data_IF_917614455326
#
_entry.id   IF_917614455326
#
_cell.length_a   1.000
_cell.length_b   1.000
_cell.length_c   1.000
_cell.angle_alpha   90.00
_cell.angle_beta   90.00
_cell.angle_gamma   90.00
#
_symmetry.space_group_name_H-M   'P 1'
#
loop_
_entity.id
_entity.type
_entity.pdbx_description
1 polymer ?
#
# COMPACT_ATOMS: atom_id res chain seq x y z
N UNK A 1 17.54 2.88 -23.13
CA UNK A 1 17.31 1.59 -22.40
C UNK A 1 16.34 1.40 -21.75
N UNK A 2 15.46 0.31 -21.33
CA UNK A 2 14.71 -0.14 -20.82
C UNK A 2 14.99 0.24 -19.60
N UNK A 3 14.48 0.94 -18.02
CA UNK A 3 14.55 1.56 -17.46
C UNK A 3 15.11 0.66 -15.79
N UNK A 4 14.53 -0.21 -16.39
CA UNK A 4 14.75 -2.16 -15.06
C UNK A 4 15.86 -2.91 -15.51
N UNK A 5 16.40 -2.50 -17.08
CA UNK A 5 17.88 -3.47 -17.11
C UNK A 5 18.98 -2.54 -16.53
N UNK A 6 19.04 -1.16 -16.56
CA UNK A 6 19.82 -0.61 -16.30
C UNK A 6 19.89 -0.91 -14.85
N UNK A 7 18.79 -0.66 -14.00
CA UNK A 7 19.13 -0.77 -12.54
C UNK A 7 19.27 -2.11 -12.12
N UNK A 8 19.20 -3.33 -12.81
CA UNK A 8 19.68 -4.61 -12.92
C UNK A 8 20.98 -4.75 -13.41
N UNK A 9 21.66 -4.05 -13.85
CA UNK A 9 22.97 -4.18 -14.05
C UNK A 9 24.11 -3.02 -12.56
N UNK A 10 23.34 -1.92 -12.18
CA UNK A 10 23.88 -1.25 -11.27
C UNK A 10 23.99 -1.98 -10.16
N UNK A 11 22.68 -2.85 -10.14
CA UNK A 11 23.13 -3.89 -8.57
C UNK A 11 24.25 -4.95 -8.86
N UNK A 12 24.30 -5.14 -10.27
CA UNK A 12 25.76 -6.07 -9.87
C UNK A 12 26.69 -5.41 -9.18
N UNK A 13 26.74 -4.55 -8.92
CA UNK A 13 27.70 -4.03 -7.93
C UNK A 13 27.84 -3.31 -6.58
N UNK A 14 26.66 -3.35 -6.48
CA UNK A 14 25.79 -3.50 -5.13
C UNK A 14 24.68 -4.33 -4.21
N UNK A 15 25.49 -4.92 -3.10
CA UNK A 15 25.02 -6.64 -2.98
C UNK A 15 23.71 -6.08 -2.12
N UNK A 16 23.57 -5.02 -1.39
CA UNK A 16 22.41 -4.74 -0.43
C UNK A 16 21.34 -4.96 -1.78
N UNK A 17 20.84 -4.62 -2.99
CA UNK A 17 20.06 -3.95 -4.00
C UNK A 17 19.91 -5.54 -4.66
N UNK A 18 21.29 -6.36 -5.05
CA UNK A 18 20.92 -7.46 -5.90
C UNK A 18 19.78 -8.17 -4.77
N UNK A 19 20.86 -8.78 -3.57
CA UNK A 19 19.76 -9.49 -2.61
C UNK A 19 18.57 -9.24 -2.23
N UNK A 20 17.67 -7.68 -2.56
CA UNK A 20 16.78 -7.36 -2.49
C UNK A 20 15.85 -7.60 -3.72
N UNK A 21 16.50 -7.42 -5.01
CA UNK A 21 16.26 -7.89 -6.17
C UNK A 21 15.92 -9.55 -6.22
N UNK A 22 16.23 -10.39 -5.58
CA UNK A 22 16.78 -11.45 -5.50
C UNK A 22 15.57 -12.16 -4.42
N UNK A 23 15.64 -11.69 -3.55
CA UNK A 23 14.61 -11.50 -2.48
C UNK A 23 12.60 -11.25 -3.38
N UNK A 24 12.77 -10.62 -3.54
CA UNK A 24 11.27 -10.02 -4.19
C UNK A 24 11.29 -10.91 -5.25
N UNK A 25 11.87 -11.18 -6.07
CA UNK A 25 11.42 -12.46 -7.40
C UNK A 25 11.70 -13.62 -7.14
N UNK A 26 12.32 -13.75 -6.12
CA UNK A 26 11.93 -15.25 -5.27
C UNK A 26 10.36 -15.42 -4.31
N UNK A 27 9.92 -14.46 -4.06
CA UNK A 27 8.58 -14.15 -3.63
C UNK A 27 7.66 -14.27 -4.28
N UNK A 28 7.75 -13.30 -5.85
CA UNK A 28 7.11 -13.61 -7.13
C UNK A 28 7.35 -14.72 -7.72
N UNK A 29 7.96 -15.69 -7.65
CA UNK A 29 8.38 -16.90 -8.38
C UNK A 29 7.59 -18.13 -7.32
N UNK A 30 7.15 -17.61 -5.58
CA UNK A 30 6.49 -18.58 -4.33
C UNK A 30 4.75 -18.52 -5.13
N UNK A 31 4.43 -17.28 -5.52
CA UNK A 31 3.20 -16.66 -5.73
C UNK A 31 2.89 -17.61 -7.38
N UNK A 32 3.47 -17.87 -8.38
CA UNK A 32 3.97 -18.60 -9.48
C UNK A 32 4.06 -20.00 -9.63
N UNK A 33 4.84 -20.56 -8.49
CA UNK A 33 5.23 -22.04 -8.69
C UNK A 33 4.34 -22.28 -7.09
N UNK A 34 3.28 -22.56 -6.90
CA UNK A 34 2.87 -23.29 -5.84
C UNK A 34 3.68 -24.91 -5.04
N UNK A 35 3.88 -25.76 -5.83
CA UNK A 35 4.99 -26.57 -5.66
C UNK A 35 6.16 -26.68 -5.09
N UNK A 36 6.59 -25.10 -5.37
CA UNK A 36 7.74 -24.86 -4.36
C UNK A 36 7.97 -23.49 -4.00
N UNK A 37 6.87 -23.19 -3.21
CA UNK A 37 6.68 -21.65 -2.54
C UNK A 37 7.25 -21.72 -1.59
N UNK A 38 7.59 -22.77 -0.81
CA UNK A 38 7.96 -22.97 0.65
C UNK A 38 9.21 -22.96 0.51
N UNK A 39 10.41 -23.10 -0.68
CA UNK A 39 11.25 -23.09 -1.02
C UNK A 39 11.62 -21.25 -1.47
N UNK A 40 10.73 -21.47 -2.44
CA UNK A 40 11.28 -19.85 -2.80
C UNK A 40 10.79 -18.71 -1.48
N UNK A 41 9.60 -19.03 -0.59
CA UNK A 41 9.38 -18.19 0.28
C UNK A 41 11.19 -17.88 1.83
N UNK A 42 12.12 -19.51 1.59
CA UNK A 42 13.10 -19.55 2.49
C UNK A 42 13.88 -18.64 1.84
N UNK A 43 14.17 -19.13 0.11
CA UNK A 43 15.18 -18.00 -0.21
C UNK A 43 15.12 -16.77 -0.45
N UNK A 44 13.60 -16.16 0.12
CA UNK A 44 13.36 -14.66 -0.08
C UNK A 44 13.77 -13.95 0.77
N UNK A 45 13.39 -14.88 2.29
CA UNK A 45 13.92 -14.20 3.53
C UNK A 45 15.05 -14.30 3.82
N UNK A 46 15.99 -15.30 3.16
CA UNK A 46 17.63 -15.19 3.17
C UNK A 46 18.14 -14.60 2.49
N UNK A 47 17.53 -13.73 1.76
CA UNK A 47 18.27 -12.95 0.83
C UNK A 47 17.52 -11.50 1.37
N UNK A 48 16.58 -11.39 1.71
CA UNK A 48 15.70 -10.12 2.20
C UNK A 48 16.94 -10.29 3.45
N UNK A 49 17.22 -10.64 4.59
CA UNK A 49 18.12 -10.44 5.75
C UNK A 49 19.81 -10.43 5.27
N UNK A 50 20.11 -10.71 3.90
CA UNK A 50 21.08 -10.25 3.52
C UNK A 50 21.39 -9.24 2.89
N UNK A 51 20.33 -8.50 2.38
CA UNK A 51 20.37 -7.10 1.75
C UNK A 51 20.04 -6.59 2.77
N UNK A 52 19.27 -6.51 3.87
CA UNK A 52 19.30 -5.64 5.06
C UNK A 52 20.70 -5.44 5.82
N UNK A 53 21.13 -6.54 5.48
CA UNK A 53 22.52 -6.41 6.81
C UNK A 53 23.66 -5.83 5.25
N UNK A 54 23.97 -5.84 4.32
CA UNK A 54 24.95 -5.14 3.45
C UNK A 54 24.31 -3.22 3.49
N UNK A 55 22.93 -3.57 3.40
CA UNK A 55 22.33 -1.93 3.66
C UNK A 55 23.19 -1.43 4.66
N UNK A 56 22.75 -1.79 5.95
CA UNK A 56 22.88 -1.13 7.48
C UNK A 56 24.67 -1.11 7.40
N UNK A 57 25.39 -2.29 6.90
CA UNK A 57 26.88 -2.22 6.99
C UNK A 57 27.66 -1.23 5.99
N UNK A 58 26.87 -0.71 5.02
CA UNK A 58 27.55 0.49 3.89
C UNK A 58 27.34 1.84 4.68
N UNK A 59 26.84 1.71 5.64
CA UNK A 59 26.60 3.09 6.01
C UNK A 59 26.66 4.11 5.14
N UNK A 60 26.10 4.24 4.09
CA UNK A 60 26.25 5.02 3.05
C UNK A 60 25.10 6.52 3.24
N UNK A 61 25.77 7.75 3.21
CA UNK A 61 24.19 8.81 3.02
C UNK A 61 24.32 9.02 2.08
N UNK A 62 23.18 9.34 1.52
CA UNK A 62 22.41 9.91 0.37
C UNK A 62 22.58 10.34 -0.29
N UNK A 63 23.51 10.47 -1.28
CA UNK A 63 23.90 11.18 -2.63
C UNK A 63 23.03 11.23 -3.54
N UNK A 64 23.35 11.78 -4.51
CA UNK A 64 23.03 12.06 -6.11
C UNK A 64 23.10 10.59 -6.48
N UNK A 65 24.09 10.17 -6.44
CA UNK A 65 24.63 8.92 -7.29
C UNK A 65 23.85 7.78 -6.76
N UNK A 66 23.79 7.81 -5.80
CA UNK A 66 23.18 6.39 -4.83
C UNK A 66 21.37 6.58 -4.60
N UNK A 67 20.91 7.40 -4.91
CA UNK A 67 19.86 7.83 -3.95
C UNK A 67 18.31 7.15 -4.56
N UNK A 68 18.86 6.88 -6.33
CA UNK A 68 18.00 5.70 -7.16
C UNK A 68 17.96 4.51 -6.70
N UNK A 69 18.87 3.88 -6.24
CA UNK A 69 19.24 2.91 -5.73
C UNK A 69 19.08 2.65 -4.06
N UNK A 70 19.00 3.34 -3.34
CA UNK A 70 18.72 3.71 -1.86
C UNK A 70 16.44 3.41 -2.02
N UNK A 71 16.26 4.08 -2.78
CA UNK A 71 15.20 4.29 -2.90
C UNK A 71 14.31 3.17 -3.40
N UNK A 72 14.92 2.48 -4.52
CA UNK A 72 14.79 1.56 -5.37
C UNK A 72 14.29 0.13 -4.03
N UNK A 73 15.75 0.14 -3.39
CA UNK A 73 15.88 -1.27 -2.33
C UNK A 73 14.81 -0.81 -1.20
N UNK A 74 14.83 0.93 -0.96
CA UNK A 74 13.56 1.05 0.68
C UNK A 74 12.26 0.55 -0.05
N UNK A 75 11.99 0.52 -1.55
CA UNK A 75 10.39 0.81 -1.99
C UNK A 75 10.43 -0.97 -1.73
N UNK A 76 10.96 -1.71 -2.70
CA UNK A 76 11.12 -3.28 -1.71
C UNK A 76 10.94 -3.74 -0.96
N UNK A 77 11.86 -3.53 -0.19
CA UNK A 77 11.67 -3.75 1.44
C UNK A 77 10.18 -3.37 1.80
N UNK A 78 9.67 -2.38 1.59
CA UNK A 78 8.33 -1.92 1.72
C UNK A 78 7.20 -2.84 0.91
N UNK A 79 7.91 -3.49 0.38
CA UNK A 79 6.88 -4.09 -0.61
C UNK A 79 6.55 -5.90 -0.05
N UNK A 80 7.95 -6.12 0.35
CA UNK A 80 8.11 -7.43 1.19
C UNK A 80 7.13 -7.47 2.73
N UNK A 81 7.34 -6.40 3.24
CA UNK A 81 6.44 -6.30 4.23
C UNK A 81 5.11 -5.97 3.82
N UNK A 82 4.49 -5.60 2.78
CA UNK A 82 2.93 -5.81 2.70
C UNK A 82 2.60 -6.96 2.17
N UNK A 83 3.82 -7.60 1.17
CA UNK A 83 3.33 -9.46 1.64
C UNK A 83 3.23 -9.98 2.66
N UNK A 84 4.08 -10.02 3.39
CA UNK A 84 4.42 -10.34 5.12
C UNK A 84 2.79 -10.19 5.91
N UNK A 85 2.15 -9.01 5.61
CA UNK A 85 0.91 -8.46 6.09
C UNK A 85 0.14 -9.53 5.43
N UNK A 86 -0.09 -9.60 3.78
CA UNK A 86 -0.91 -10.50 3.53
C UNK A 86 -0.44 -12.16 3.41
N UNK A 87 0.36 -12.48 3.98
CA UNK A 87 0.37 -13.70 3.93
C UNK A 87 0.71 -13.95 5.81
N UNK A 88 0.41 -13.24 6.51
CA UNK A 88 0.04 -13.54 8.26
C UNK A 88 -0.60 -14.85 8.31
N UNK A 89 -0.36 -15.28 9.32
CA UNK A 89 -1.42 -16.66 10.23
C UNK A 89 -3.26 -16.22 10.01
N UNK A 90 -2.69 -15.50 10.95
CA UNK A 90 -4.38 -14.81 11.26
C UNK A 90 -4.49 -13.71 10.97
N UNK A 91 -5.99 -13.38 10.95
CA UNK A 91 -6.23 -11.87 10.92
C UNK A 91 -5.87 -10.81 12.04
N UNK A 92 -5.84 -11.23 13.13
CA UNK A 92 -5.75 -10.01 14.11
C UNK A 92 -4.05 -10.11 13.74
N UNK A 93 -3.09 -10.58 13.40
CA UNK A 93 -1.85 -10.45 13.14
C UNK A 93 -1.80 -9.89 12.03
N UNK A 94 -2.80 -9.86 11.38
CA UNK A 94 -2.50 -8.78 9.95
C UNK A 94 -2.64 -7.43 10.16
N UNK A 95 -3.25 -7.02 10.96
CA UNK A 95 -3.40 -5.33 11.36
C UNK A 95 -1.99 -4.89 11.75
N UNK A 96 -1.38 -6.09 12.53
CA UNK A 96 -0.72 -5.84 13.52
C UNK A 96 0.84 -5.49 12.73
N UNK A 97 0.92 -6.48 11.34
CA UNK A 97 1.87 -6.43 10.21
C UNK A 97 1.75 -5.20 9.51
N UNK A 98 0.00 -5.08 9.03
CA UNK A 98 0.05 -3.58 7.98
C UNK A 98 0.47 -1.86 8.75
N UNK A 99 -0.29 -2.14 9.82
CA UNK A 99 0.49 -0.92 10.65
C UNK A 99 2.34 -0.80 10.67
N UNK A 100 2.88 -1.93 10.90
CA UNK A 100 4.08 -2.45 10.73
C UNK A 100 4.72 -2.14 9.09
N UNK A 101 3.95 -2.33 8.55
CA UNK A 101 4.29 -2.35 6.47
C UNK A 101 4.13 -0.55 6.70
N UNK A 102 3.29 0.54 6.93
CA UNK A 102 2.91 1.60 6.91
C UNK A 102 4.01 2.85 7.54
N UNK A 103 4.52 2.17 8.52
CA UNK A 103 5.25 2.88 9.56
C UNK A 103 7.02 2.73 8.63
N UNK A 104 7.22 1.96 8.34
CA UNK A 104 8.27 1.39 7.99
C UNK A 104 8.53 1.81 6.35
N UNK A 105 7.40 1.67 5.44
CA UNK A 105 7.50 2.27 4.19
C UNK A 105 7.34 4.02 4.20
N UNK A 106 6.78 4.47 4.78
CA UNK A 106 7.19 5.93 4.92
C UNK A 106 8.64 6.21 4.92
N UNK A 107 9.56 5.52 5.70
CA UNK A 107 10.78 5.67 5.47
C UNK A 107 11.32 5.92 3.45
N UNK A 108 10.64 5.35 3.09
CA UNK A 108 11.05 5.57 1.26
C UNK A 108 10.99 7.27 1.00
N UNK A 109 9.20 8.23 1.49
CA UNK A 109 9.39 9.32 1.50
C UNK A 109 10.66 10.62 1.90
N UNK A 110 10.90 9.94 2.79
CA UNK A 110 12.45 10.26 4.02
C UNK A 110 13.51 10.38 3.16
N UNK A 111 13.78 9.26 2.38
CA UNK A 111 14.56 8.91 1.45
C UNK A 111 14.53 9.69 0.24
N UNK A 112 13.01 9.77 -0.40
CA UNK A 112 13.17 10.27 -1.67
C UNK A 112 13.10 12.00 -1.54
N UNK A 113 12.33 12.33 -0.17
CA UNK A 113 12.32 13.98 -0.06
C UNK A 113 13.77 14.22 0.05
N UNK A 114 14.51 13.72 0.65
CA UNK A 114 16.18 14.19 0.78
C UNK A 114 16.96 14.31 -0.52
N UNK A 115 16.66 13.23 -1.55
CA UNK A 115 16.70 13.66 -2.57
C UNK A 115 16.08 13.78 -3.83
N UNK A 116 15.06 14.91 -3.83
CA UNK A 116 14.18 15.06 -4.83
C UNK A 116 15.03 15.89 -5.88
N UNK A 117 15.48 17.16 -5.08
CA UNK A 117 15.96 17.22 -6.21
C UNK A 117 17.16 17.40 -7.57
N UNK A 118 17.43 15.95 -7.32
CA UNK A 118 18.59 14.94 -7.82
C UNK A 118 17.04 14.29 -8.45
N UNK A 119 15.82 13.61 -7.81
CA UNK A 119 15.38 12.68 -8.41
C UNK A 119 14.73 13.21 -9.77
N UNK A 120 14.18 14.33 -9.52
CA UNK A 120 13.13 15.18 -10.50
C UNK A 120 14.19 15.81 -11.41
N UNK A 121 15.40 15.37 -11.80
CA UNK A 121 15.98 15.43 -12.57
C UNK A 121 16.49 14.16 -13.34
N UNK A 122 16.40 13.26 -12.91
CA UNK A 122 16.89 11.90 -13.60
C UNK A 122 15.65 11.78 -14.20
N UNK A 123 16.12 10.74 -15.40
CA UNK A 123 15.37 9.68 -16.07
C UNK A 123 13.93 9.11 -15.80
N UNK A 124 14.32 9.50 -14.49
CA UNK A 124 12.63 9.05 -14.08
C UNK A 124 11.75 9.90 -12.99
N UNK A 125 11.56 11.29 -13.89
CA UNK A 125 11.33 12.14 -13.31
C UNK A 125 9.39 12.11 -13.26
N UNK A 126 9.43 11.71 -14.52
CA UNK A 126 7.76 11.58 -14.42
C UNK A 126 7.62 10.63 -13.01
N UNK A 127 7.76 9.19 -12.74
CA UNK A 127 7.36 8.73 -11.70
C UNK A 127 7.21 9.76 -10.45
N UNK A 128 8.17 10.66 -10.02
CA UNK A 128 8.20 11.42 -9.27
C UNK A 128 7.10 12.62 -9.27
N UNK A 129 6.96 13.28 -10.28
CA UNK A 129 6.00 14.11 -10.32
C UNK A 129 4.40 13.53 -10.53
N UNK A 130 4.14 12.36 -11.17
CA UNK A 130 2.91 11.57 -10.21
C UNK A 130 2.74 11.00 -9.10
N UNK A 131 3.74 10.94 -8.38
CA UNK A 131 3.60 10.53 -6.74
C UNK A 131 3.16 11.86 -6.11
N UNK A 132 4.02 13.00 -6.72
CA UNK A 132 3.44 14.56 -6.27
C UNK A 132 2.12 14.53 -6.27
N UNK A 133 1.87 14.32 -7.46
CA UNK A 133 0.38 14.83 -7.98
C UNK A 133 -0.51 13.89 -7.33
N UNK A 134 -0.52 12.73 -7.09
CA UNK A 134 -1.02 11.84 -6.13
C UNK A 134 -0.77 12.29 -4.51
N UNK A 135 0.29 12.56 -4.04
CA UNK A 135 0.39 12.99 -2.92
C UNK A 135 -0.90 14.43 -2.87
N UNK A 136 -0.80 15.50 -3.66
CA UNK A 136 -1.66 16.54 -3.50
C UNK A 136 -3.31 16.65 -3.58
N UNK A 137 -3.90 15.12 -4.26
CA UNK A 137 -5.29 15.16 -4.40
C UNK A 137 -5.76 14.84 -3.23
N UNK A 138 -6.90 16.04 -2.74
CA UNK A 138 -7.60 15.64 -1.58
C UNK A 138 -9.17 15.61 -2.20
N UNK A 139 -9.86 14.68 -1.92
CA UNK A 139 -11.10 14.48 -2.03
C UNK A 139 -12.48 14.90 -1.43
N UNK A 140 -13.47 15.45 -1.94
CA UNK A 140 -14.51 15.73 -1.82
C UNK A 140 -15.64 14.99 -1.16
N UNK A 141 -15.60 13.80 -2.00
CA UNK A 141 -16.61 13.14 -2.00
C UNK A 141 -17.54 12.90 -0.59
N UNK A 142 -18.78 12.38 -1.09
CA UNK A 142 -19.49 11.82 0.96
C UNK A 142 -19.43 10.65 1.77
N UNK A 143 -18.56 9.95 0.73
CA UNK A 143 -18.16 8.44 1.28
C UNK A 143 -17.74 8.10 2.88
N UNK A 144 -17.04 9.32 2.76
CA UNK A 144 -16.00 9.69 3.95
C UNK A 144 -16.54 10.63 5.15
N UNK A 145 -18.06 11.51 4.77
CA UNK A 145 -17.83 12.64 5.00
C UNK A 145 -18.46 12.69 6.62
N UNK A 146 -19.18 11.19 6.93
CA UNK A 146 -19.70 11.05 8.26
C UNK A 146 -18.70 10.77 9.17
N UNK A 147 -17.60 10.06 8.82
CA UNK A 147 -15.91 9.57 9.33
C UNK A 147 -15.45 10.80 9.49
N UNK A 148 -15.29 11.51 8.84
CA UNK A 148 -14.74 13.12 8.70
C UNK A 148 -15.20 14.17 10.26
N UNK A 149 -16.95 13.95 10.36
CA UNK A 149 -17.54 14.44 11.54
C UNK A 149 -17.37 13.89 12.64
N UNK A 150 -16.95 12.63 12.74
CA UNK A 150 -16.58 12.06 13.89
C UNK A 150 -15.25 12.19 14.04
N UNK A 151 -14.43 11.95 13.52
CA UNK A 151 -12.94 12.95 13.50
C UNK A 151 -12.49 13.87 14.59
N UNK A 152 -13.22 14.65 13.37
CA UNK A 152 -13.47 16.17 14.11
C UNK A 152 -14.04 16.43 15.73
N UNK A 153 -15.15 15.65 16.08
CA UNK A 153 -15.63 15.80 16.95
C UNK A 153 -14.58 14.63 18.59
N UNK A 154 -13.94 14.08 17.82
CA UNK A 154 -13.20 12.81 18.70
C UNK A 154 -12.42 13.83 20.17
N UNK A 155 -13.46 13.10 21.77
CA UNK A 155 -12.59 13.96 22.28
C UNK A 155 -11.31 13.02 22.98
N UNK A 156 -10.98 12.12 22.21
CA UNK A 156 -9.83 11.09 22.76
C UNK A 156 -8.59 11.71 21.90
N UNK A 157 -8.67 12.79 21.19
CA UNK A 157 -7.60 12.83 19.72
C UNK A 157 -6.94 14.33 19.96
N UNK A 158 -5.78 14.53 20.19
CA UNK A 158 -5.26 16.03 19.82
C UNK A 158 -5.46 16.35 18.77
N UNK A 159 -4.89 17.76 18.74
CA UNK A 159 -5.17 18.30 16.94
C UNK A 159 -4.30 18.20 15.54
N UNK A 160 -3.01 17.30 15.94
CA UNK A 160 -1.99 17.03 15.09
C UNK A 160 -2.86 15.44 14.94
N UNK A 161 -3.32 14.33 16.04
CA UNK A 161 -3.99 13.31 15.47
C UNK A 161 -5.24 13.68 14.66
N UNK A 162 -5.79 14.29 15.05
CA UNK A 162 -7.28 14.92 13.86
C UNK A 162 -7.18 15.38 12.87
N UNK A 163 -5.99 16.32 12.76
CA UNK A 163 -5.45 16.43 11.23
C UNK A 163 -4.91 15.63 10.62
N UNK A 164 -4.11 15.05 10.91
CA UNK A 164 -3.39 14.00 10.41
C UNK A 164 -4.47 12.38 9.87
N UNK A 165 -6.07 12.42 10.69
CA UNK A 165 -6.96 11.54 10.63
C UNK A 165 -7.58 12.26 9.42
N UNK A 166 -7.84 13.63 9.77
CA UNK A 166 -8.44 14.09 8.40
C UNK A 166 -7.78 13.89 6.74
N UNK A 167 -6.69 14.59 6.91
CA UNK A 167 -5.62 14.52 5.41
C UNK A 167 -5.87 12.63 5.00
N UNK A 168 -5.41 11.90 6.07
CA UNK A 168 -5.23 10.39 5.69
C UNK A 168 -6.66 10.34 5.07
N UNK A 169 -7.28 10.01 5.26
CA UNK A 169 -9.56 10.22 4.78
C UNK A 169 -9.39 11.09 3.71
N UNK A 170 -8.96 12.19 3.32
CA UNK A 170 -9.56 13.06 2.51
C UNK A 170 -8.48 12.03 1.53
N UNK A 171 -7.41 12.11 1.61
CA UNK A 171 -6.73 10.97 0.47
C UNK A 171 -7.54 9.76 -0.33
N UNK A 172 -7.58 8.89 0.83
CA UNK A 172 -8.91 7.90 0.43
C UNK A 172 -9.97 8.36 -0.36
N UNK A 173 -10.66 9.34 0.16
CA UNK A 173 -12.09 10.44 -0.27
C UNK A 173 -11.39 10.00 -2.15
N UNK A 174 -10.29 10.90 -2.44
CA UNK A 174 -9.78 10.74 -4.00
C UNK A 174 -9.58 10.08 -4.61
N UNK A 175 -9.29 8.87 -3.92
CA UNK A 175 -9.13 7.70 -4.60
C UNK A 175 -10.93 6.97 -5.00
N UNK A 176 -11.58 7.55 -4.21
CA UNK A 176 -13.04 7.49 -4.65
C UNK A 176 -13.84 8.22 -5.15
N UNK A 177 -13.64 9.22 -5.57
CA UNK A 177 -13.50 10.11 -6.82
C UNK A 177 -13.38 9.54 -7.54
N UNK A 178 -12.34 9.21 -8.07
CA UNK A 178 -11.36 8.84 -9.40
C UNK A 178 -11.81 7.69 -9.47
N UNK A 179 -11.95 7.10 -8.68
CA UNK A 179 -13.04 5.68 -9.15
C UNK A 179 -14.05 5.56 -9.40
N UNK A 180 -15.35 6.57 -8.98
CA UNK A 180 -16.80 6.80 -9.35
C UNK A 180 -16.95 7.64 -10.41
N UNK A 181 -15.99 8.45 -10.76
CA UNK A 181 -15.93 8.76 -12.07
C UNK A 181 -16.43 8.08 -13.01
N UNK A 182 -15.45 7.14 -13.08
CA UNK A 182 -15.17 6.16 -14.29
C UNK A 182 -16.45 5.05 -14.40
N UNK A 183 -17.40 4.80 -13.29
CA UNK A 183 -18.69 3.98 -13.50
C UNK A 183 -19.87 5.08 -14.02
N UNK A 184 -19.56 6.20 -13.80
CA UNK A 184 -20.26 7.59 -14.52
C UNK A 184 -19.77 7.38 -16.00
N UNK A 185 -20.86 6.39 -16.96
CA UNK A 185 -19.96 6.25 -18.62
C UNK A 185 -20.17 7.82 -19.25
N UNK A 186 -19.03 8.26 -20.10
CA UNK A 186 -18.80 9.25 -20.85
C UNK A 186 -19.65 10.19 -21.15
N UNK A 187 -19.54 11.18 -20.37
CA UNK A 187 -20.35 12.26 -21.07
C UNK A 187 -19.96 13.33 -22.02
N UNK A 188 -18.72 13.40 -22.25
CA UNK A 188 -18.29 13.61 -23.33
C UNK A 188 -17.39 12.99 -24.27
N UNK A 189 -17.60 12.87 -25.57
CA UNK A 189 -17.13 12.66 -26.64
C UNK A 189 -15.32 12.81 -26.68
N UNK A 190 -14.69 12.44 -26.28
CA UNK A 190 -13.12 12.33 -26.27
C UNK A 190 -12.46 11.15 -25.85
N UNK A 191 -11.96 10.37 -27.00
CA UNK A 191 -10.86 9.23 -26.54
C UNK A 191 -9.88 9.29 -25.47
N UNK A 192 -10.05 8.36 -24.26
CA UNK A 192 -8.90 8.49 -23.31
C UNK A 192 -7.79 7.53 -23.86
N UNK A 193 -6.58 9.10 -23.83
CA UNK A 193 -5.18 8.53 -24.46
C UNK A 193 -4.71 8.00 -23.36
N UNK A 194 -4.45 7.01 -23.19
CA UNK A 194 -3.74 5.78 -22.55
C UNK A 194 -4.04 4.60 -23.02
N UNK A 195 -3.27 3.36 -23.59
CA UNK A 195 -3.41 2.29 -23.37
C UNK A 195 -2.73 1.35 -22.47
N UNK A 196 -3.23 1.10 -21.13
CA UNK A 196 -2.28 1.04 -19.85
C UNK A 196 -3.43 1.19 -18.21
N UNK A 197 -4.76 -0.09 -18.82
CA UNK A 197 -5.85 -0.08 -18.00
C UNK A 197 -5.85 0.21 -16.69
N UNK A 198 -6.45 1.56 -16.12
CA UNK A 198 -7.38 1.67 -15.06
C UNK A 198 -7.40 1.55 -13.97
N UNK A 199 -6.56 -0.29 -13.63
CA UNK A 199 -5.74 -0.64 -12.79
C UNK A 199 -4.51 -0.05 -11.88
N UNK A 200 -4.26 0.58 -13.04
CA UNK A 200 -2.47 1.62 -12.95
C UNK A 200 -2.99 2.55 -11.63
N UNK A 201 -3.99 3.12 -11.90
CA UNK A 201 -4.41 4.47 -10.61
C UNK A 201 -4.73 3.76 -9.35
N UNK A 202 -5.31 2.96 -8.98
CA UNK A 202 -5.70 1.94 -7.87
C UNK A 202 -4.40 1.85 -7.24
N UNK A 203 -3.78 0.76 -7.79
CA UNK A 203 -2.55 -0.18 -7.29
C UNK A 203 -1.27 1.49 -6.84
N UNK A 204 -1.13 2.45 -7.85
CA UNK A 204 -0.38 3.63 -7.56
C UNK A 204 -0.77 4.32 -5.83
N UNK A 205 -2.56 4.80 -6.32
CA UNK A 205 -2.64 5.13 -5.25
C UNK A 205 -2.69 4.69 -3.82
N UNK A 206 -2.97 2.71 -3.95
CA UNK A 206 -2.45 2.32 -3.19
C UNK A 206 -1.32 2.09 -2.53
N UNK A 207 -0.11 2.00 -3.33
CA UNK A 207 1.46 1.64 -3.04
C UNK A 207 1.90 3.30 -2.63
N UNK A 208 1.18 4.49 -2.84
CA UNK A 208 1.52 5.79 -2.62
C UNK A 208 1.37 6.50 -0.77
N UNK A 209 -0.51 5.98 -1.04
CA UNK A 209 -0.94 6.33 0.19
C UNK A 209 -0.22 6.16 1.84
N UNK A 210 0.31 4.94 2.13
CA UNK A 210 1.44 5.00 2.75
C UNK A 210 2.28 5.61 2.84
N UNK A 211 2.92 5.85 2.50
CA UNK A 211 3.97 7.20 2.09
C UNK A 211 3.70 8.54 2.66
N UNK A 212 2.44 8.86 2.43
CA UNK A 212 1.95 10.43 2.55
C UNK A 212 0.97 10.83 3.63
N UNK A 213 0.79 9.52 4.31
CA UNK A 213 0.30 10.29 6.06
C UNK A 213 1.07 10.58 6.67
N UNK A 214 0.53 11.10 7.88
CA UNK A 214 1.20 12.35 8.90
C UNK A 214 1.67 11.60 10.10
N UNK A 215 2.71 11.97 10.98
CA UNK A 215 3.32 11.50 12.11
C UNK A 215 1.96 11.52 12.83
N UNK A 216 0.87 12.59 13.15
CA UNK A 216 -0.75 12.47 13.73
C UNK A 216 -1.18 10.73 13.22
N UNK A 217 -1.32 10.79 12.49
CA UNK A 217 -2.47 9.65 11.77
C UNK A 217 -1.72 8.35 11.91
N UNK A 218 -0.69 8.00 12.07
CA UNK A 218 0.47 6.96 12.74
C UNK A 218 0.29 7.09 14.28
N UNK A 219 0.24 7.71 14.69
CA UNK A 219 0.86 8.13 16.58
C UNK A 219 -1.16 7.56 16.81
N UNK A 220 -2.15 8.04 16.10
CA UNK A 220 -3.20 7.49 16.54
C UNK A 220 -3.69 6.29 16.29
N UNK A 221 -3.06 5.41 14.98
CA UNK A 221 -3.21 4.30 14.34
C UNK A 221 -2.68 3.34 15.31
N UNK A 222 -0.91 3.57 15.48
CA UNK A 222 -0.36 2.89 16.80
C UNK A 222 -1.33 2.58 17.81
N UNK A 223 -1.49 3.41 18.50
CA UNK A 223 -2.51 3.68 19.64
C UNK A 223 -3.89 2.32 19.24
N UNK A 224 -4.17 1.79 18.18
CA UNK A 224 -5.51 2.02 17.83
C UNK A 224 -5.95 2.19 17.99
N UNK A 225 -6.39 3.98 17.73
CA UNK A 225 -7.36 4.87 18.35
C UNK A 225 -9.16 4.02 17.46
N UNK A 226 -10.06 4.43 17.86
CA UNK A 226 -11.28 3.62 16.79
C UNK A 226 -11.21 4.43 15.62
N UNK A 227 -11.10 5.87 15.72
CA UNK A 227 -11.26 6.96 14.52
C UNK A 227 -10.51 6.57 13.74
N UNK A 228 -9.20 6.22 14.18
CA UNK A 228 -8.16 5.81 12.61
C UNK A 228 -8.18 4.30 12.37
N UNK A 229 -8.27 3.75 13.23
CA UNK A 229 -9.07 2.11 12.50
C UNK A 229 -9.87 2.42 11.40
N UNK A 230 -10.91 3.56 11.12
CA UNK A 230 -11.95 3.34 10.98
C UNK A 230 -11.55 4.04 9.39
N UNK A 231 -10.76 4.98 9.48
CA UNK A 231 -9.60 5.66 8.66
C UNK A 231 -8.88 4.12 7.60
N UNK A 232 -8.24 3.55 8.28
CA UNK A 232 -7.94 2.13 7.62
C UNK A 232 -8.73 1.02 7.34
N UNK A 233 -9.67 1.12 7.57
CA UNK A 233 -11.27 0.22 7.09
C UNK A 233 -11.65 0.65 6.20
N UNK A 234 -11.20 2.00 5.75
CA UNK A 234 -11.75 2.31 4.25
C UNK A 234 -10.83 2.17 3.11
N UNK A 235 -9.58 2.68 3.91
CA UNK A 235 -8.26 2.05 3.22
C UNK A 235 -8.09 0.35 2.86
N UNK A 236 -8.33 -0.46 3.39
CA UNK A 236 -8.60 -1.75 3.43
C UNK A 236 -9.60 -2.32 1.87
N UNK A 237 -10.71 -1.07 1.97
CA UNK A 237 -11.22 -1.14 0.35
C UNK A 237 -10.00 -1.06 -0.88
N UNK A 238 -9.72 0.07 -1.03
CA UNK A 238 -8.46 0.24 -1.54
C UNK A 238 -7.72 -0.85 -2.16
N UNK A 239 -7.39 -1.40 -0.88
CA UNK A 239 -6.32 -2.36 -0.79
C UNK A 239 -7.05 -4.27 -1.48
N UNK A 240 -8.59 -3.83 -1.30
CA UNK A 240 -9.01 -5.12 -1.70
C UNK A 240 -9.40 -5.20 -3.31
N UNK A 241 -9.36 -4.06 -3.77
CA UNK A 241 -9.99 -3.53 -5.25
C UNK A 241 -8.46 -3.67 -6.01
N UNK A 242 -7.45 -4.01 -5.40
CA UNK A 242 -6.30 -4.28 -5.90
C UNK A 242 -5.62 -6.01 -5.43
N UNK A 243 -6.56 -6.64 -4.59
CA UNK A 243 -6.61 -7.93 -4.43
C UNK A 243 -6.37 -8.82 -6.04
N UNK A 244 -6.16 -8.77 -7.24
CA UNK A 244 -5.48 -9.61 -8.40
C UNK A 244 -4.49 -9.10 -8.34
N UNK A 245 -3.58 -8.19 -7.63
CA UNK A 245 -1.97 -8.17 -7.52
C UNK A 245 -1.37 -9.19 -6.69
N UNK A 246 -0.85 -9.64 -7.32
CA UNK A 246 0.40 -10.92 -6.44
C UNK A 246 0.78 -10.76 -5.11
N UNK A 247 1.09 -8.99 -4.99
CA UNK A 247 1.75 -8.15 -3.70
C UNK A 247 0.80 -8.19 -2.63
N UNK A 248 -0.30 -7.51 -3.45
CA UNK A 248 -1.56 -7.41 -2.31
C UNK A 248 -2.46 -8.74 -1.88
N UNK A 249 -2.51 -9.33 -2.68
CA UNK A 249 -3.37 -10.48 -2.35
C UNK A 249 -4.52 -10.53 -1.81
N UNK A 250 -5.03 -10.91 -1.18
CA UNK A 250 -6.44 -10.79 -0.20
C UNK A 250 -6.07 -10.02 1.33
N UNK A 251 -4.98 -9.37 1.11
CA UNK A 251 -4.53 -8.25 2.62
C UNK A 251 -5.84 -7.05 2.81
N UNK A 252 -6.55 -6.62 1.76
CA UNK A 252 -7.89 -5.70 1.93
C UNK A 252 -8.79 -6.37 2.62
N UNK A 253 -9.25 -7.19 2.30
CA UNK A 253 -10.62 -8.33 3.35
C UNK A 253 -10.27 -8.78 4.57
N UNK A 254 -9.07 -9.04 4.63
CA UNK A 254 -8.28 -9.52 6.20
C UNK A 254 -8.17 -8.51 6.69
N UNK A 255 -7.75 -7.23 6.04
CA UNK A 255 -7.62 -6.12 7.09
C UNK A 255 -8.27 -5.65 7.78
N UNK A 256 -9.70 -5.68 6.90
CA UNK A 256 -11.28 -5.39 7.17
C UNK A 256 -11.59 -6.07 8.52
N UNK A 257 -11.56 -7.47 8.03
CA UNK A 257 -11.74 -8.66 9.81
C UNK A 257 -11.16 -8.07 10.51
N UNK A 258 -9.92 -7.54 11.02
CA UNK A 258 -8.89 -7.41 12.05
C UNK A 258 -9.27 -6.18 12.48
N UNK A 259 -9.49 -5.36 11.78
CA UNK A 259 -10.04 -4.04 12.07
C UNK A 259 -11.57 -3.90 12.92
N UNK A 260 -12.42 -4.65 12.47
CA UNK A 260 -13.94 -5.03 12.92
C UNK A 260 -13.58 -5.55 14.69
N UNK A 261 -12.56 -6.88 14.66
CA UNK A 261 -12.33 -7.71 16.31
C UNK A 261 -11.98 -6.70 16.45
N UNK A 262 -10.55 -5.80 16.61
CA UNK A 262 -10.11 -5.15 17.27
C UNK A 262 -10.74 -3.90 17.63
N UNK A 263 -11.99 -3.33 16.78
CA UNK A 263 -12.75 -2.06 17.36
C UNK A 263 -14.08 -2.34 18.29
N UNK A 264 -14.37 -3.81 18.36
CA UNK A 264 -15.11 -4.75 19.38
C UNK A 264 -16.73 -3.58 18.63
N UNK A 265 -17.81 -3.93 19.26
CA UNK A 265 -18.74 -3.52 19.27
C UNK A 265 -19.56 -2.41 18.99
N UNK A 266 -20.07 -1.71 18.64
CA UNK A 266 -20.53 -0.33 18.71
C UNK A 266 -20.43 0.63 17.16
N UNK A 267 -19.47 -0.09 16.39
CA UNK A 267 -18.61 0.62 14.96
C UNK A 267 -19.95 0.02 13.86
N UNK A 268 -20.78 -0.58 13.77
CA UNK A 268 -21.07 -0.94 12.82
C UNK A 268 -22.24 -0.09 11.46
N UNK A 269 -22.37 1.11 12.24
CA UNK A 269 -22.61 1.96 11.06
C UNK A 269 -21.74 2.74 10.98
N UNK A 270 -20.49 2.65 10.59
CA UNK A 270 -19.25 3.28 10.49
C UNK A 270 -18.25 1.95 9.52
N UNK A 271 -18.82 1.20 9.49
CA UNK A 271 -18.12 -0.22 9.01
C UNK A 271 -19.18 -1.10 8.01
N UNK A 272 -20.49 -0.74 8.02
CA UNK A 272 -21.11 -0.89 7.07
C UNK A 272 -20.63 -0.45 5.38
N UNK A 273 -20.12 0.75 5.18
CA UNK A 273 -19.73 0.50 4.11
C UNK A 273 -18.79 0.05 3.52
N UNK A 274 -17.63 0.02 4.12
CA UNK A 274 -16.58 -0.86 3.97
C UNK A 274 -17.22 -1.70 3.62
N UNK A 275 -17.56 -2.66 4.37
CA UNK A 275 -18.08 -4.07 4.41
C UNK A 275 -18.98 -4.41 3.00
N UNK A 276 -19.92 -3.43 2.57
CA UNK A 276 -20.55 -3.98 1.72
C UNK A 276 -19.97 -4.23 0.52
N UNK A 277 -18.62 -2.79 -0.08
CA UNK A 277 -17.79 -2.72 -1.17
C UNK A 277 -17.24 -4.26 -1.02
N UNK A 278 -16.39 -4.78 0.28
CA UNK A 278 -15.69 -6.14 0.01
C UNK A 278 -16.45 -7.34 -0.12
N UNK A 279 -17.91 -7.40 0.26
CA UNK A 279 -18.80 -8.25 -0.06
C UNK A 279 -19.31 -8.45 -1.23
N UNK A 280 -19.83 -6.99 -1.73
CA UNK A 280 -20.32 -7.17 -3.58
C UNK A 280 -19.00 -7.27 -4.13
N UNK A 281 -17.92 -7.62 -3.93
CA UNK A 281 -16.98 -7.98 -4.92
C UNK A 281 -16.11 -9.23 -4.43
N UNK A 282 -16.96 -9.60 -3.73
CA UNK A 282 -16.36 -11.05 -4.01
C UNK A 282 -17.02 -11.87 -4.47
N UNK A 283 -16.06 -13.18 -5.02
CA UNK A 283 -16.95 -13.92 -6.19
C UNK A 283 -18.12 -15.57 -5.37
N UNK A 284 -19.38 -15.48 -5.83
CA UNK A 284 -20.36 -16.31 -5.57
C UNK A 284 -19.45 -17.84 -5.36
N UNK A 285 -19.73 -18.31 -3.23
CA UNK A 285 -19.13 -19.57 -3.33
C UNK A 285 -19.54 -20.49 -4.36
N UNK A 286 -18.80 -21.14 -4.92
CA UNK A 286 -19.25 -22.26 -6.38
C UNK A 286 -19.92 -23.35 -5.44
N UNK A 287 -21.12 -23.43 -6.09
CA UNK A 287 -21.95 -24.41 -5.67
C UNK A 287 -21.27 -26.07 -5.73
N UNK A 288 -20.67 -26.88 -5.32
CA UNK A 288 -20.32 -27.77 -5.46
C UNK A 288 -21.28 -28.51 -5.98
N UNK A 289 -20.39 -28.68 -7.06
CA UNK A 289 -21.22 -29.94 -7.95
C UNK A 289 -21.24 -31.52 -7.56
N UNK A 290 -22.98 -31.53 -7.07
CA UNK A 290 -23.44 -32.97 -6.57
C UNK A 290 -22.69 -33.80 -7.35
N UNK A 291 -21.83 -34.80 -7.05
CA UNK A 291 -21.67 -35.48 -8.23
C UNK A 291 -22.74 -37.00 -7.16
N UNK A 292 -23.64 -37.70 -8.16
CA UNK A 292 -24.09 -38.88 -7.34
C UNK A 292 -23.73 -40.04 -7.70
N UNK A 293 -23.27 -40.69 -6.73
CA UNK A 293 -23.13 -42.17 -6.64
C UNK A 293 -23.12 -43.04 -8.39
#
# INVERSE_FOLDING_TARGET
MPTHQHLVEQALDLPYLMNEILAYSARHLASTRPDKASQYIFLAREYQAHALTFFNTTQAETTADNAMQMLVFSWMVGMNLLCDAACADDDATVLDEFIRYIELYRGVRVIASAAWDVLIKSNHASVFEDGKLISMKLGTGAETEALRVLIKDSLGMDDEQKQGNQEALASIQATYDSHSSLDAGPKDSSPPVSPGGHLGDAIGMALAWPQVVTPGFLTSLRAKRPESLLVLAHFAVIMHWCQGHWIVGRVGSRLLRSIVAALGPGWERWLQWPRGLIESTAPEPSVAADQPT
#
